data_IF_544028086539
#
_entry.id   IF_544028086539
#
_cell.length_a   1.000
_cell.length_b   1.000
_cell.length_c   1.000
_cell.angle_alpha   90.00
_cell.angle_beta   90.00
_cell.angle_gamma   90.00
#
_symmetry.space_group_name_H-M   'P 1'
#
loop_
_entity.id
_entity.type
_entity.pdbx_description
1 polymer ?
#
# COMPACT_ATOMS: atom_id res chain seq x y z
N UNK A 1 16.04 15.44 9.44
CA UNK A 1 15.47 14.84 8.03
C UNK A 1 15.49 13.11 8.56
N UNK A 2 14.40 12.89 8.59
CA UNK A 2 14.01 11.66 7.99
C UNK A 2 14.68 10.74 6.91
N UNK A 3 15.69 9.53 7.58
CA UNK A 3 16.13 8.99 6.27
C UNK A 3 15.73 7.45 5.94
N UNK A 4 14.59 6.79 5.47
CA UNK A 4 14.17 5.39 4.88
C UNK A 4 12.90 5.14 5.68
N UNK A 5 12.06 4.41 5.36
CA UNK A 5 10.86 3.89 5.91
C UNK A 5 10.88 4.30 7.07
N UNK A 6 9.89 4.58 8.03
CA UNK A 6 9.52 4.51 9.79
C UNK A 6 9.02 2.78 9.66
N UNK A 7 9.87 2.27 10.63
CA UNK A 7 9.31 0.74 10.99
C UNK A 7 8.49 1.47 12.48
N UNK A 8 7.37 0.91 12.33
CA UNK A 8 6.70 0.73 13.81
C UNK A 8 6.78 -0.91 14.42
N UNK A 9 7.59 -0.95 15.16
CA UNK A 9 7.68 -2.11 15.81
C UNK A 9 6.62 -2.53 16.72
N UNK A 10 5.82 -1.91 17.76
CA UNK A 10 5.48 -2.32 18.88
C UNK A 10 4.09 -2.52 17.90
N UNK A 11 3.57 -2.55 16.91
CA UNK A 11 2.08 -2.64 16.84
C UNK A 11 2.16 -3.75 15.36
N UNK A 12 1.49 -4.79 15.51
CA UNK A 12 1.11 -5.56 14.44
C UNK A 12 -0.42 -5.90 13.78
N UNK A 13 -0.34 -5.42 12.13
CA UNK A 13 -1.72 -5.20 12.28
C UNK A 13 -2.11 -6.35 11.61
N UNK A 14 -3.38 -6.88 12.08
CA UNK A 14 -4.40 -7.87 11.71
C UNK A 14 -5.17 -7.26 11.16
N UNK A 15 -5.60 -8.26 9.88
CA UNK A 15 -6.17 -8.03 8.72
C UNK A 15 -7.59 -9.31 8.83
N UNK A 16 -8.34 -8.87 9.63
CA UNK A 16 -10.06 -10.04 9.64
C UNK A 16 -10.55 -10.13 8.09
N UNK A 17 -11.06 -10.76 7.89
CA UNK A 17 -11.82 -11.67 7.04
C UNK A 17 -13.06 -12.17 7.31
N UNK A 18 -13.98 -11.53 6.31
CA UNK A 18 -15.59 -12.17 6.77
C UNK A 18 -15.49 -13.82 6.52
N UNK A 19 -16.69 -14.56 7.28
CA UNK A 19 -16.84 -15.65 7.44
C UNK A 19 -16.62 -16.46 5.71
N UNK A 20 -17.53 -15.93 5.27
CA UNK A 20 -17.71 -16.20 3.78
C UNK A 20 -16.88 -15.84 2.73
N UNK A 21 -15.42 -15.19 3.09
CA UNK A 21 -14.52 -14.68 1.95
C UNK A 21 -13.72 -16.01 1.24
N UNK A 22 -13.97 -16.12 0.33
CA UNK A 22 -13.16 -16.93 -0.99
C UNK A 22 -12.18 -16.41 -1.69
N UNK A 23 -11.00 -16.92 -1.13
CA UNK A 23 -9.95 -16.44 -1.75
C UNK A 23 -9.53 -16.84 -3.54
N UNK A 24 -9.37 -15.33 -3.53
CA UNK A 24 -8.87 -14.74 -5.41
C UNK A 24 -7.33 -15.14 -5.39
N UNK A 25 -7.18 -15.97 -6.48
CA UNK A 25 -5.56 -16.59 -7.15
C UNK A 25 -6.18 -16.00 -8.36
N UNK A 26 -5.04 -15.28 -9.26
CA UNK A 26 -5.00 -14.65 -10.75
C UNK A 26 -3.84 -16.24 -11.05
N UNK A 27 -4.64 -16.89 -11.74
CA UNK A 27 -4.34 -17.94 -12.74
C UNK A 27 -2.51 -17.86 -13.53
N UNK A 28 -2.57 -16.51 -14.06
CA UNK A 28 -1.87 -15.95 -15.25
C UNK A 28 -1.07 -14.38 -14.84
N UNK A 29 -0.23 -14.27 -14.82
CA UNK A 29 0.27 -12.94 -14.40
C UNK A 29 -0.22 -11.86 -15.60
N UNK A 30 -0.43 -10.67 -15.18
CA UNK A 30 -1.19 -9.71 -15.79
C UNK A 30 0.36 -8.93 -16.97
N UNK A 31 -0.06 -8.78 -18.19
CA UNK A 31 0.86 -8.82 -19.56
C UNK A 31 1.41 -7.41 -19.01
N UNK A 32 2.88 -7.29 -18.66
CA UNK A 32 3.22 -6.07 -18.76
C UNK A 32 3.73 -5.37 -20.44
N UNK A 33 4.37 -4.35 -20.67
CA UNK A 33 5.33 -4.09 -21.28
C UNK A 33 6.70 -4.68 -21.60
N UNK A 34 7.46 -4.96 -22.64
CA UNK A 34 8.71 -5.63 -22.47
C UNK A 34 9.61 -4.08 -21.78
N UNK A 35 9.30 -2.97 -22.19
CA UNK A 35 10.98 -2.13 -21.66
C UNK A 35 10.71 -1.69 -20.79
N UNK A 36 9.02 -2.01 -19.31
CA UNK A 36 9.17 -2.07 -18.16
C UNK A 36 9.58 -2.75 -17.23
N UNK A 37 9.79 -4.27 -17.92
CA UNK A 37 10.03 -5.20 -16.96
C UNK A 37 11.61 -4.90 -16.21
N UNK A 38 12.27 -4.01 -16.51
CA UNK A 38 14.09 -4.25 -16.08
C UNK A 38 13.52 -3.28 -14.86
N UNK A 39 12.82 -2.28 -14.97
CA UNK A 39 12.05 -1.26 -14.64
C UNK A 39 11.36 -1.49 -12.57
N UNK A 40 10.66 -2.14 -13.20
CA UNK A 40 9.61 -3.15 -12.32
C UNK A 40 10.29 -4.09 -11.38
N UNK A 41 11.53 -4.98 -12.00
CA UNK A 41 12.34 -5.94 -11.43
C UNK A 41 13.44 -4.80 -10.37
N UNK A 42 14.01 -3.80 -10.96
CA UNK A 42 14.83 -2.95 -9.70
C UNK A 42 14.21 -2.55 -9.02
N UNK A 43 12.74 -1.84 -8.87
CA UNK A 43 11.50 -1.51 -8.15
C UNK A 43 11.25 -2.39 -6.61
N UNK A 44 11.37 -3.69 -7.43
CA UNK A 44 11.28 -5.34 -6.56
C UNK A 44 12.48 -5.22 -5.53
N UNK A 45 13.13 -5.67 -6.40
CA UNK A 45 14.47 -5.86 -5.99
C UNK A 45 14.71 -4.74 -4.41
N UNK A 46 14.45 -3.22 -4.88
CA UNK A 46 15.13 -2.43 -3.93
C UNK A 46 13.41 -2.63 -2.82
N UNK A 47 12.68 -2.67 -2.63
CA UNK A 47 11.16 -3.37 -2.28
C UNK A 47 11.96 -4.29 -0.98
N UNK A 48 12.58 -5.45 -1.39
CA UNK A 48 13.10 -6.67 -0.65
C UNK A 48 14.02 -6.13 0.11
N UNK A 49 14.89 -5.63 -0.37
CA UNK A 49 15.94 -5.07 0.18
C UNK A 49 15.65 -4.41 1.12
N UNK A 50 14.70 -3.26 1.44
CA UNK A 50 13.90 -2.65 2.27
C UNK A 50 13.37 -3.40 3.21
N UNK A 51 13.23 -4.55 3.08
CA UNK A 51 12.36 -5.19 4.43
C UNK A 51 10.65 -5.07 3.67
N UNK A 52 10.45 -4.60 2.77
CA UNK A 52 8.53 -3.90 2.29
C UNK A 52 8.04 -5.25 2.19
N UNK A 53 8.70 -6.16 1.64
CA UNK A 53 8.12 -7.70 0.45
C UNK A 53 9.55 -8.75 1.14
N UNK A 54 8.85 -9.84 0.79
CA UNK A 54 9.47 -10.90 1.00
C UNK A 54 8.97 -11.81 -0.29
N UNK A 55 9.97 -13.01 -0.65
CA UNK A 55 9.99 -13.76 -1.36
C UNK A 55 8.98 -14.76 -0.95
N UNK A 56 7.80 -15.73 -1.31
CA UNK A 56 7.20 -16.35 -0.79
C UNK A 56 7.20 -17.55 -2.39
N UNK A 57 7.54 -18.79 -1.58
CA UNK A 57 7.75 -20.07 -2.49
C UNK A 57 6.76 -20.86 -2.59
N UNK A 58 5.94 -20.80 -1.39
CA UNK A 58 4.66 -22.05 -0.82
C UNK A 58 3.47 -21.25 -1.70
N UNK A 59 2.88 -22.44 -1.89
CA UNK A 59 0.91 -22.03 -2.68
C UNK A 59 0.95 -21.00 -1.40
N UNK A 60 0.24 -19.59 -2.14
CA UNK A 60 -0.67 -18.99 -1.10
C UNK A 60 -2.51 -19.37 -1.39
N UNK A 61 -3.24 -18.72 -0.93
CA UNK A 61 -4.76 -18.93 -0.96
C UNK A 61 -5.16 -17.42 -1.78
N UNK A 62 -4.39 -16.44 -1.48
CA UNK A 62 -4.49 -15.21 -2.26
C UNK A 62 -3.27 -14.37 -3.03
N UNK A 63 -3.59 -14.03 -4.20
CA UNK A 63 -2.95 -14.20 -5.42
C UNK A 63 -3.19 -13.11 -5.95
N UNK A 64 -3.10 -11.59 -5.58
CA UNK A 64 -3.49 -10.47 -6.35
C UNK A 64 -2.93 -10.14 -7.56
N UNK A 65 -3.26 -9.31 -8.75
CA UNK A 65 -1.89 -9.44 -9.55
C UNK A 65 -1.51 -7.83 -9.24
N UNK A 66 -0.16 -7.69 -9.73
CA UNK A 66 0.09 -6.37 -9.78
C UNK A 66 0.07 -5.47 -11.01
N UNK A 67 -0.07 -4.28 -10.75
CA UNK A 67 -0.46 -3.01 -11.31
C UNK A 67 0.59 -1.88 -11.58
N UNK A 68 0.67 -2.30 -12.92
CA UNK A 68 2.36 -1.33 -13.46
C UNK A 68 1.83 0.33 -13.88
N UNK A 69 2.58 1.44 -13.34
CA UNK A 69 2.14 2.39 -14.11
C UNK A 69 2.97 3.21 -14.47
N UNK A 70 3.73 4.11 -15.27
CA UNK A 70 4.71 4.77 -15.59
C UNK A 70 4.47 5.86 -14.75
N UNK A 71 5.34 6.46 -14.22
CA UNK A 71 5.52 8.08 -14.04
C UNK A 71 5.87 8.96 -14.36
N UNK A 72 5.82 10.13 -14.47
CA UNK A 72 6.84 11.24 -15.26
C UNK A 72 8.03 11.83 -15.61
N UNK A 73 8.66 10.76 -14.18
CA UNK A 73 9.89 10.45 -14.07
C UNK A 73 10.81 9.50 -14.75
N UNK A 74 9.93 8.84 -15.81
CA UNK A 74 10.54 7.47 -16.10
C UNK A 74 10.49 6.18 -15.24
N UNK A 75 10.05 6.70 -14.31
CA UNK A 75 10.37 5.04 -13.40
C UNK A 75 8.77 4.31 -13.33
N UNK A 76 8.98 3.59 -12.37
CA UNK A 76 7.35 2.71 -12.36
C UNK A 76 6.61 2.77 -10.92
N UNK A 77 5.46 2.46 -11.23
CA UNK A 77 4.59 2.58 -9.62
C UNK A 77 4.04 1.03 -9.56
N UNK A 78 4.78 -0.12 -8.57
CA UNK A 78 3.84 -0.71 -8.45
C UNK A 78 3.03 -0.80 -7.34
N UNK A 79 1.28 -1.09 -7.91
CA UNK A 79 0.55 -0.98 -7.13
C UNK A 79 -0.43 -2.47 -7.61
N UNK A 80 -0.93 -3.11 -6.53
CA UNK A 80 -1.35 -4.27 -6.20
C UNK A 80 -3.03 -4.39 -6.19
N UNK A 81 -3.74 -4.75 -7.24
CA UNK A 81 -5.10 -4.61 -7.29
C UNK A 81 -5.72 -5.75 -6.01
N UNK A 82 -5.68 -5.07 -4.70
CA UNK A 82 -6.72 -5.72 -4.00
C UNK A 82 -8.25 -5.55 -4.09
N UNK A 83 -8.31 -5.52 -5.09
CA UNK A 83 -10.15 -5.08 -4.82
C UNK A 83 -10.83 -5.99 -4.47
N UNK A 84 -10.50 -7.34 -5.03
CA UNK A 84 -11.62 -9.09 -4.51
C UNK A 84 -11.60 -8.89 -3.08
N UNK A 85 -9.76 -9.03 -2.59
CA UNK A 85 -9.38 -8.60 -1.04
C UNK A 85 -10.32 -7.94 -0.37
N UNK A 86 -10.44 -6.32 -0.46
CA UNK A 86 -11.00 -5.74 0.20
C UNK A 86 -12.25 -5.96 0.47
N UNK A 87 -12.66 -6.50 -0.83
CA UNK A 87 -14.01 -6.93 -0.23
C UNK A 87 -14.60 -7.82 0.76
N UNK A 88 -13.69 -8.77 0.81
CA UNK A 88 -13.72 -9.80 2.11
C UNK A 88 -13.34 -9.07 3.36
N UNK A 89 -12.38 -8.26 3.11
CA UNK A 89 -12.06 -7.92 4.90
C UNK A 89 -13.09 -7.32 5.22
N UNK A 90 -13.00 -7.53 6.68
CA UNK A 90 -13.79 -6.92 7.79
C UNK A 90 -13.81 -5.46 8.35
N UNK A 91 -13.81 -4.41 7.84
CA UNK A 91 -13.50 -2.95 7.81
C UNK A 91 -14.05 -2.88 9.58
N UNK A 92 -12.48 -2.46 10.19
CA UNK A 92 -12.78 -1.64 11.37
C UNK A 92 -12.91 -0.33 11.15
N UNK A 93 -14.00 0.36 12.17
CA UNK A 93 -14.49 1.52 11.94
C UNK A 93 -13.71 2.59 13.05
N UNK A 94 -12.60 3.07 12.77
CA UNK A 94 -12.51 4.19 13.44
C UNK A 94 -13.02 5.40 13.58
N UNK A 95 -13.74 5.52 14.34
CA UNK A 95 -14.11 7.08 13.85
C UNK A 95 -13.37 8.01 14.81
N UNK A 96 -12.91 9.02 13.44
CA UNK A 96 -12.48 10.01 13.52
C UNK A 96 -12.98 11.32 13.65
N UNK A 97 -12.75 12.35 14.63
CA UNK A 97 -13.21 13.68 14.60
C UNK A 97 -13.68 14.08 13.65
N UNK A 98 -14.43 15.82 12.83
CA UNK A 98 -13.97 16.06 11.74
C UNK A 98 -12.98 17.16 12.06
N UNK A 99 -12.74 17.60 10.61
CA UNK A 99 -11.43 18.30 10.46
C UNK A 99 -11.55 19.53 11.82
N UNK A 100 -12.60 20.30 11.77
CA UNK A 100 -12.60 21.28 12.49
C UNK A 100 -12.37 21.17 14.13
N UNK A 101 -13.08 20.13 14.15
CA UNK A 101 -12.90 19.62 15.64
C UNK A 101 -11.30 19.29 15.98
N UNK A 102 -10.99 18.36 15.07
CA UNK A 102 -9.57 18.64 15.58
C UNK A 102 -8.70 19.82 15.42
N UNK A 103 -9.06 20.12 14.80
CA UNK A 103 -8.30 21.99 14.24
C UNK A 103 -8.66 22.98 15.90
N UNK A 104 -9.83 22.83 16.22
CA UNK A 104 -9.88 23.59 17.48
C UNK A 104 -9.00 22.98 18.26
N UNK A 105 -8.74 21.93 18.36
CA UNK A 105 -8.05 21.09 19.94
C UNK A 105 -6.56 21.91 19.70
N UNK A 106 -6.29 22.26 18.64
CA UNK A 106 -4.83 22.56 17.91
C UNK A 106 -4.75 24.02 18.51
N UNK A 107 -4.69 24.46 19.94
CA UNK A 107 -4.50 25.91 20.06
C UNK A 107 -3.74 27.00 19.33
N UNK A 108 -3.84 28.14 20.13
CA UNK A 108 -3.62 29.36 18.78
C UNK A 108 -2.33 29.59 18.68
N UNK A 109 -1.13 28.44 19.04
CA UNK A 109 0.02 28.72 19.00
C UNK A 109 0.62 27.71 18.17
N UNK A 110 -0.12 27.85 17.08
CA UNK A 110 0.47 26.66 15.79
C UNK A 110 0.44 27.56 14.26
N UNK A 111 1.15 27.82 13.87
CA UNK A 111 1.16 28.34 12.67
C UNK A 111 0.89 27.98 10.97
N UNK A 112 0.01 27.66 10.76
CA UNK A 112 -0.49 26.61 9.54
C UNK A 112 -0.30 27.17 8.17
N UNK A 113 0.81 27.19 7.83
CA UNK A 113 1.31 27.90 6.67
C UNK A 113 0.54 27.01 5.54
N UNK A 114 -0.57 27.66 4.72
CA UNK A 114 -1.50 27.32 3.70
C UNK A 114 -0.61 28.25 2.59
N UNK A 115 0.31 26.95 1.43
CA UNK A 115 0.89 26.96 -0.05
C UNK A 115 -0.47 27.74 -0.78
N UNK A 116 -0.52 28.90 -1.31
CA UNK A 116 -1.33 29.79 -2.15
C UNK A 116 -0.34 29.11 -3.41
N UNK A 117 -1.16 28.10 -4.49
CA UNK A 117 -0.70 28.53 -5.81
C UNK A 117 -1.28 29.24 -6.56
#
# INVERSE_FOLDING_TARGET
MFRGYGVMTDVKCKIQLKEDASPVCIMTPRKVSQPLLPKIKVSLDKMEKLNVISLVKEPTEWCPGIVCVRKPDDTVRICVNLTELNKSVKREVYPMENVDANLAQLGTQYHVYKTIL
#
